data_IF_162564372134
#
_entry.id   IF_162564372134
#
_cell.length_a   1.000
_cell.length_b   1.000
_cell.length_c   1.000
_cell.angle_alpha   90.00
_cell.angle_beta   90.00
_cell.angle_gamma   90.00
#
_symmetry.space_group_name_H-M   'P 1'
#
loop_
_entity.id
_entity.type
_entity.pdbx_description
1 polymer ?
#
# COMPACT_ATOMS: atom_id res chain seq x y z
N UNK A 1 -13.50 19.92 16.38
CA UNK A 1 -14.21 19.71 15.54
C UNK A 1 -14.70 18.30 15.18
N UNK A 2 -15.68 17.81 15.01
CA UNK A 2 -15.36 16.30 14.05
C UNK A 2 -15.00 16.74 12.94
N UNK A 3 -14.77 15.44 12.51
CA UNK A 3 -13.44 14.92 11.06
C UNK A 3 -15.05 15.14 9.92
N UNK A 4 -14.96 15.96 8.77
CA UNK A 4 -16.21 15.59 7.76
C UNK A 4 -16.35 14.33 7.78
N UNK A 5 -17.32 13.90 7.90
CA UNK A 5 -17.98 12.62 8.23
C UNK A 5 -18.22 12.83 6.21
N UNK A 6 -17.84 12.97 5.15
CA UNK A 6 -18.64 13.42 4.18
C UNK A 6 -17.30 14.16 3.12
N UNK A 7 -16.19 13.67 3.17
CA UNK A 7 -14.90 13.80 2.24
C UNK A 7 -15.23 12.76 0.71
N UNK A 8 -15.44 13.39 -0.62
CA UNK A 8 -15.64 13.07 -1.34
C UNK A 8 -14.75 12.06 -2.26
N UNK A 9 -14.81 11.01 -2.54
CA UNK A 9 -13.28 9.92 -2.98
C UNK A 9 -12.71 10.32 -3.83
N UNK A 10 -11.76 10.64 -3.84
CA UNK A 10 -10.44 11.89 -4.85
C UNK A 10 -9.61 10.85 -5.69
N UNK A 11 -8.98 11.31 -6.52
CA UNK A 11 -7.70 10.45 -6.79
C UNK A 11 -6.24 10.88 -5.95
N UNK A 12 -5.09 9.61 -6.58
CA UNK A 12 -3.56 10.48 -5.72
C UNK A 12 -3.71 11.60 -6.14
N UNK A 13 -3.31 12.31 -7.25
CA UNK A 13 -3.37 13.13 -7.56
C UNK A 13 -4.03 14.42 -7.13
N UNK A 14 -4.83 14.93 -6.64
CA UNK A 14 -6.07 15.92 -5.63
C UNK A 14 -4.97 16.12 -4.61
N UNK A 15 -4.17 15.08 -4.37
CA UNK A 15 -3.49 15.67 -2.69
C UNK A 15 -1.92 15.99 -3.11
N UNK A 16 -1.38 16.31 -4.46
CA UNK A 16 -0.21 16.15 -5.12
C UNK A 16 0.49 17.20 -4.20
N UNK A 17 -0.22 18.49 -4.23
CA UNK A 17 0.23 19.68 -3.30
C UNK A 17 0.50 19.75 -2.25
N UNK A 18 -0.48 19.30 -1.33
CA UNK A 18 -0.36 18.90 0.18
C UNK A 18 0.65 17.89 0.62
N UNK A 19 1.63 17.04 -0.50
CA UNK A 19 2.13 15.99 0.03
C UNK A 19 3.84 16.42 -0.77
N UNK A 20 3.83 17.79 -1.51
CA UNK A 20 4.75 18.32 -1.80
C UNK A 20 6.05 18.52 -0.74
N UNK A 21 6.27 17.62 0.22
CA UNK A 21 7.11 18.43 1.52
C UNK A 21 9.28 18.14 0.95
N UNK A 22 9.65 18.76 1.79
CA UNK A 22 11.08 18.87 1.34
C UNK A 22 11.38 17.21 1.22
N UNK A 23 11.29 16.47 2.28
CA UNK A 23 11.63 15.37 1.75
C UNK A 23 10.19 14.11 1.84
N UNK A 24 11.04 13.53 0.79
CA UNK A 24 9.02 12.87 0.49
C UNK A 24 8.61 11.52 1.46
N UNK A 25 7.54 12.48 1.63
CA UNK A 25 6.25 11.28 2.34
C UNK A 25 6.34 9.72 2.31
N UNK A 26 6.15 9.23 3.47
CA UNK A 26 5.68 7.60 3.20
C UNK A 26 4.30 7.45 3.30
N UNK A 27 3.57 7.47 1.78
CA UNK A 27 2.35 6.94 1.53
C UNK A 27 2.30 5.71 1.74
N UNK A 28 1.00 5.71 2.73
CA UNK A 28 0.53 4.23 3.00
C UNK A 28 -1.17 4.25 2.60
N UNK A 29 -1.93 3.11 3.43
CA UNK A 29 -3.59 3.11 3.14
C UNK A 29 -3.90 2.54 1.63
N UNK A 30 -5.22 3.59 1.50
CA UNK A 30 -5.49 3.59 0.00
C UNK A 30 -5.21 4.02 -0.66
N UNK A 31 -4.64 5.52 -0.83
CA UNK A 31 -3.79 5.73 -2.15
C UNK A 31 -2.61 5.48 -2.35
N UNK A 32 -2.46 4.87 -1.46
CA UNK A 32 -0.61 3.80 -2.15
C UNK A 32 -0.86 2.69 -2.39
N UNK A 33 -1.98 2.12 -2.31
CA UNK A 33 -3.04 0.81 -3.38
C UNK A 33 -2.60 1.69 -4.90
N UNK A 34 -3.55 2.50 -4.75
CA UNK A 34 -4.57 2.95 -5.74
C UNK A 34 -2.74 4.03 -6.52
N UNK A 35 -2.13 4.13 -6.29
CA UNK A 35 -0.71 4.69 -7.07
C UNK A 35 -0.17 3.21 -7.49
N UNK A 36 -0.23 2.24 -7.08
CA UNK A 36 0.07 0.92 -7.53
C UNK A 36 -0.45 0.90 -8.69
N UNK A 37 -1.96 0.19 -8.58
CA UNK A 37 -2.88 -0.10 -9.44
C UNK A 37 -2.49 1.18 -11.00
N UNK A 38 -2.31 2.44 -10.33
CA UNK A 38 -2.25 3.50 -11.32
C UNK A 38 -0.74 3.01 -12.32
N UNK A 39 0.18 2.28 -11.38
CA UNK A 39 1.33 1.89 -12.20
C UNK A 39 1.04 1.13 -12.91
N UNK A 40 0.54 -0.46 -12.21
CA UNK A 40 0.47 -1.37 -13.15
C UNK A 40 -1.68 -1.63 -14.32
N UNK A 41 -1.55 -0.17 -14.61
CA UNK A 41 -2.75 0.08 -14.80
C UNK A 41 -3.46 -0.87 -16.28
N UNK A 42 -2.24 -1.45 -17.08
CA UNK A 42 -2.82 -2.69 -18.01
C UNK A 42 -2.93 -4.13 -17.39
N UNK A 43 -3.57 -4.05 -15.73
CA UNK A 43 -3.48 -5.08 -15.09
C UNK A 43 -4.80 -5.10 -14.30
N UNK A 44 -4.92 -3.46 -14.34
CA UNK A 44 -6.45 -3.35 -13.44
C UNK A 44 -7.46 -2.15 -13.57
N UNK A 45 -7.00 -1.76 -14.95
CA UNK A 45 -8.02 -0.80 -15.13
C UNK A 45 -9.42 -1.06 -15.33
N UNK A 46 -9.91 -2.45 -15.19
CA UNK A 46 -11.51 -3.02 -14.98
C UNK A 46 -11.77 -2.68 -13.43
N UNK A 47 -10.69 -2.25 -12.70
CA UNK A 47 -11.02 -2.16 -11.07
C UNK A 47 -10.92 -0.64 -10.76
N UNK A 48 -11.25 0.63 -12.09
CA UNK A 48 -11.28 1.95 -11.77
C UNK A 48 -12.76 1.98 -11.11
N UNK A 49 -12.55 3.10 -10.72
CA UNK A 49 -11.85 4.40 -10.54
C UNK A 49 -10.91 4.12 -9.24
N UNK A 50 -9.70 4.67 -9.23
CA UNK A 50 -8.64 4.52 -7.98
C UNK A 50 -8.60 6.23 -7.07
N UNK A 51 -9.35 6.00 -6.20
CA UNK A 51 -9.71 6.75 -5.27
C UNK A 51 -10.06 6.93 -3.90
N UNK A 52 -10.00 7.25 -2.99
CA UNK A 52 -9.95 7.51 -1.51
C UNK A 52 -10.39 8.61 -1.24
N UNK A 53 -11.28 8.18 0.26
CA UNK A 53 -11.71 9.63 0.91
C UNK A 53 -10.60 10.71 1.09
N UNK A 54 -9.43 10.37 1.65
CA UNK A 54 -8.19 10.26 2.92
C UNK A 54 -6.90 10.20 1.66
N UNK A 55 -5.91 10.74 2.35
CA UNK A 55 -4.55 9.92 2.23
C UNK A 55 -3.94 9.83 3.61
N UNK A 56 -3.17 8.68 3.68
CA UNK A 56 -2.57 8.19 5.03
C UNK A 56 -0.92 8.43 5.12
N UNK A 57 -0.33 9.24 5.62
CA UNK A 57 1.45 8.87 5.58
C UNK A 57 1.60 8.82 6.89
N UNK A 58 2.90 7.62 6.75
CA UNK A 58 3.52 7.25 7.84
C UNK A 58 4.36 8.26 8.60
N UNK A 59 3.87 8.69 9.27
CA UNK A 59 5.24 9.97 10.31
C UNK A 59 4.41 9.95 11.58
N UNK A 60 5.07 11.24 12.13
CA UNK A 60 4.96 11.50 13.51
C UNK A 60 4.20 13.32 13.64
N UNK A 61 4.91 14.15 14.82
CA UNK A 61 4.09 14.98 14.99
C UNK A 61 4.73 16.32 13.64
N UNK A 62 6.36 15.95 13.31
CA UNK A 62 6.89 17.00 12.62
C UNK A 62 6.08 16.63 11.44
N UNK A 63 5.85 15.37 10.77
CA UNK A 63 5.14 15.54 9.47
C UNK A 63 4.17 15.78 9.49
N UNK A 64 3.44 15.93 10.34
CA UNK A 64 1.83 16.45 10.83
C UNK A 64 1.93 17.74 10.31
N UNK A 65 3.11 19.03 11.17
CA UNK A 65 3.39 20.55 11.17
C UNK A 65 3.56 20.78 9.74
N UNK A 66 4.71 19.95 9.12
CA UNK A 66 5.15 19.95 7.63
C UNK A 66 3.99 20.20 6.19
N UNK A 67 3.46 19.15 6.96
CA UNK A 67 1.82 19.06 5.89
C UNK A 67 0.97 20.07 6.13
N UNK A 68 1.06 20.63 7.52
CA UNK A 68 -0.22 21.46 7.87
C UNK A 68 0.29 23.01 7.28
N UNK A 69 1.49 23.18 7.51
CA UNK A 69 2.38 24.30 6.62
C UNK A 69 2.08 24.67 5.37
N UNK A 70 2.19 23.11 4.69
CA UNK A 70 2.04 23.05 3.26
C UNK A 70 0.20 23.77 2.54
N UNK A 71 -0.65 23.08 3.85
CA UNK A 71 -1.92 22.88 3.87
C UNK A 71 -2.57 24.91 4.28
N UNK A 72 -1.37 25.10 4.58
CA UNK A 72 -1.83 26.82 4.94
C UNK A 72 -2.99 26.82 5.90
N UNK A 73 -3.07 25.74 6.83
CA UNK A 73 -3.82 25.32 8.04
C UNK A 73 -3.91 24.76 9.57
N UNK A 74 -4.14 24.68 10.28
CA UNK A 74 -3.13 24.33 11.54
C UNK A 74 -4.03 22.48 11.90
N UNK A 75 -2.89 21.74 12.16
CA UNK A 75 -3.19 20.70 12.26
C UNK A 75 -4.44 20.11 13.27
N UNK A 76 -4.89 19.17 13.36
CA UNK A 76 -5.87 18.54 13.89
C UNK A 76 -5.18 17.41 15.04
N UNK A 77 -4.53 17.78 16.29
CA UNK A 77 -3.54 16.71 16.67
C UNK A 77 -4.34 15.87 17.94
N UNK A 78 -4.21 14.45 17.49
CA UNK A 78 -4.63 13.12 18.61
C UNK A 78 -3.88 13.13 19.62
N UNK A 79 -4.68 12.59 20.65
CA UNK A 79 -3.66 12.63 22.17
C UNK A 79 -3.04 10.95 21.68
N UNK A 80 -2.44 10.74 23.16
CA UNK A 80 -1.39 9.56 23.04
C UNK A 80 -2.90 8.30 23.79
N UNK A 81 -3.43 9.35 24.45
CA UNK A 81 -5.22 8.55 25.07
C UNK A 81 -6.02 9.01 25.37
N UNK A 82 -6.90 8.05 24.76
CA UNK A 82 -7.08 6.40 24.33
C UNK A 82 -5.86 6.29 22.94
N UNK A 83 -5.57 5.19 23.26
CA UNK A 83 -4.37 4.89 22.46
C UNK A 83 -4.73 5.14 20.81
N UNK A 84 -4.54 5.51 19.41
CA UNK A 84 -4.92 5.61 18.26
C UNK A 84 -3.68 5.62 17.46
N UNK A 85 -3.45 4.98 16.34
CA UNK A 85 -2.64 4.68 15.75
C UNK A 85 -2.60 6.28 14.80
N UNK A 86 -3.33 7.62 14.71
CA UNK A 86 -3.23 8.54 14.13
C UNK A 86 -2.42 9.48 15.16
N UNK A 87 -1.09 10.47 14.36
CA UNK A 87 -1.01 11.59 15.04
C UNK A 87 -1.82 12.59 15.05
N UNK A 88 -2.61 12.67 14.05
CA UNK A 88 -3.70 13.51 13.45
C UNK A 88 -3.99 13.64 12.29
N UNK A 89 -4.90 14.44 12.20
CA UNK A 89 -5.52 15.09 10.72
C UNK A 89 -4.83 16.50 9.96
N UNK A 90 -5.04 17.10 8.68
CA UNK A 90 -4.54 17.92 7.99
C UNK A 90 -5.82 18.44 6.99
N UNK A 91 -6.52 19.38 7.82
CA UNK A 91 -8.09 19.51 6.35
C UNK A 91 -7.70 20.46 5.65
N UNK A 92 -7.64 20.12 4.50
CA UNK A 92 -6.99 21.45 3.81
C UNK A 92 -8.48 21.54 2.95
N UNK A 93 -8.45 22.22 1.79
CA UNK A 93 -9.64 22.26 0.64
C UNK A 93 -8.80 22.28 -0.37
N UNK A 94 -9.30 22.03 -1.29
CA UNK A 94 -8.97 21.71 -3.34
C UNK A 94 -9.43 23.41 -3.78
N UNK A 95 -9.33 23.49 -4.82
CA UNK A 95 -9.75 24.69 -5.80
C UNK A 95 -11.20 25.16 -5.79
N UNK A 96 -12.09 24.08 -5.34
CA UNK A 96 -13.69 24.52 -5.31
C UNK A 96 -14.43 24.74 -3.87
N UNK A 97 -12.93 24.51 -2.76
CA UNK A 97 -13.49 24.41 -1.56
C UNK A 97 -14.08 23.58 -0.73
N UNK A 98 -13.59 22.32 -1.61
CA UNK A 98 -13.89 20.96 -0.66
C UNK A 98 -13.40 20.38 0.02
N UNK A 99 -13.33 19.63 1.14
CA UNK A 99 -12.08 19.07 2.10
C UNK A 99 -11.48 18.33 1.34
N UNK A 100 -10.10 18.15 1.42
CA UNK A 100 -8.94 17.38 1.62
C UNK A 100 -8.41 16.93 2.78
N UNK A 101 -8.65 15.60 2.75
CA UNK A 101 -8.05 14.97 4.41
C UNK A 101 -6.73 14.23 4.07
N UNK A 102 -5.97 14.55 5.06
CA UNK A 102 -4.46 14.04 5.04
C UNK A 102 -4.22 13.43 6.76
N UNK A 103 -4.00 12.34 6.72
CA UNK A 103 -4.35 11.55 8.02
C UNK A 103 -2.73 11.34 8.19
N UNK A 104 -2.14 11.92 8.89
CA UNK A 104 -0.83 11.14 9.43
C UNK A 104 -0.70 10.02 10.77
N UNK A 105 -0.41 8.84 10.50
CA UNK A 105 -0.63 7.76 11.28
C UNK A 105 0.80 7.04 12.03
N UNK A 106 1.16 6.85 13.09
CA UNK A 106 2.41 6.65 13.75
C UNK A 106 2.37 5.02 13.57
N UNK A 107 1.76 3.63 13.15
CA UNK A 107 2.04 2.65 12.42
C UNK A 107 0.65 2.40 11.69
N UNK A 108 0.70 1.24 10.91
CA UNK A 108 -0.67 0.60 9.92
C UNK A 108 -0.75 -0.51 11.27
N UNK A 109 -1.98 -1.13 10.76
CA UNK A 109 -2.49 -2.29 11.64
C UNK A 109 -2.03 -3.60 10.46
N UNK A 110 -1.54 -4.43 11.26
CA UNK A 110 -1.24 -5.98 10.75
C UNK A 110 0.06 -5.92 10.04
N UNK A 111 0.93 -4.52 10.18
CA UNK A 111 2.00 -4.95 9.17
C UNK A 111 3.45 -3.88 10.10
N UNK A 112 4.60 -4.33 10.41
CA UNK A 112 5.60 -3.13 11.36
C UNK A 112 5.86 -1.80 10.13
N UNK A 113 6.35 -0.91 10.90
CA UNK A 113 7.06 -0.30 10.01
C UNK A 113 8.16 -0.42 9.57
N UNK A 114 8.93 -1.52 10.34
CA UNK A 114 10.29 -2.00 9.45
C UNK A 114 9.63 -2.76 8.14
N UNK A 115 8.43 -3.30 7.79
CA UNK A 115 7.99 -4.01 6.86
C UNK A 115 7.22 -2.74 5.62
N UNK A 116 7.09 -1.81 6.14
CA UNK A 116 6.49 -0.85 5.03
C UNK A 116 7.48 -0.03 4.79
N UNK A 117 9.33 -0.56 4.99
CA UNK A 117 10.33 0.79 4.49
C UNK A 117 11.05 -0.34 3.91
N UNK A 118 10.81 -1.62 3.60
CA UNK A 118 11.40 -2.48 2.90
C UNK A 118 10.55 -3.70 1.82
N UNK A 119 10.61 -3.48 0.62
CA UNK A 119 11.17 -1.99 -0.14
C UNK A 119 10.41 -0.97 -0.27
N UNK A 120 11.03 0.00 -0.49
CA UNK A 120 10.34 0.80 -0.82
C UNK A 120 10.58 1.65 -1.89
N UNK A 121 9.52 2.53 -2.74
CA UNK A 121 9.52 2.95 -4.02
C UNK A 121 9.40 4.52 -4.18
N UNK A 122 9.98 5.24 -4.94
CA UNK A 122 9.49 6.63 -4.68
C UNK A 122 8.80 6.67 -6.30
N UNK A 123 7.91 7.33 -6.40
CA UNK A 123 6.28 7.56 -6.99
C UNK A 123 6.31 8.70 -7.27
N UNK A 124 5.79 9.09 -8.44
CA UNK A 124 5.96 10.65 -8.75
C UNK A 124 4.52 10.61 -8.77
N UNK A 125 3.80 11.77 -8.51
CA UNK A 125 2.43 12.31 -7.73
C UNK A 125 2.54 13.35 -8.81
N UNK A 126 1.88 13.78 -9.98
CA UNK A 126 1.72 14.41 -10.50
C UNK A 126 3.11 15.31 -10.18
N UNK A 127 3.65 16.46 -9.85
CA UNK A 127 4.98 17.05 -10.01
C UNK A 127 5.69 16.87 -8.27
N UNK A 128 4.81 16.24 -7.83
CA UNK A 128 5.78 15.73 -6.65
C UNK A 128 6.10 14.33 -6.92
N UNK A 129 7.09 13.69 -5.53
CA UNK A 129 7.43 12.62 -4.95
C UNK A 129 7.05 11.91 -4.02
N UNK A 130 6.28 10.61 -3.69
CA UNK A 130 6.13 10.17 -2.45
C UNK A 130 6.84 8.88 -2.56
N UNK A 131 6.96 8.45 -1.31
CA UNK A 131 7.36 6.91 -1.42
C UNK A 131 6.56 6.28 -0.65
N UNK A 132 6.46 4.71 -1.32
CA UNK A 132 5.41 4.07 -1.37
C UNK A 132 5.99 2.27 -0.93
N UNK A 133 5.45 1.75 0.25
CA UNK A 133 5.48 0.39 0.33
C UNK A 133 5.93 -0.30 -0.98
N UNK A 134 6.04 -1.21 -0.61
CA UNK A 134 5.70 -2.36 -2.06
C UNK A 134 4.90 -3.26 -2.22
N UNK A 135 3.93 -3.79 -3.17
CA UNK A 135 2.75 -4.29 -2.55
C UNK A 135 2.87 -5.43 -1.24
N UNK A 136 3.55 -6.16 -1.50
CA UNK A 136 3.10 -7.46 -0.49
C UNK A 136 3.19 -6.72 1.00
N UNK A 137 3.61 -5.57 1.41
CA UNK A 137 3.53 -4.40 2.60
C UNK A 137 2.32 -4.29 2.78
N UNK A 138 1.65 -3.65 1.58
CA UNK A 138 0.22 -3.30 1.42
C UNK A 138 -1.06 -4.26 1.30
N UNK A 139 -0.38 -5.43 1.02
CA UNK A 139 -1.41 -6.99 1.45
C UNK A 139 -1.47 -7.29 2.14
N UNK A 140 -0.29 -7.29 2.88
CA UNK A 140 -0.81 -7.84 4.17
C UNK A 140 -1.67 -6.72 5.29
N UNK A 141 -1.02 -5.94 5.36
CA UNK A 141 -1.98 -4.57 5.99
C UNK A 141 -3.34 -4.77 5.02
N UNK A 142 -3.72 -4.98 4.07
CA UNK A 142 -5.22 -4.97 3.98
C UNK A 142 -5.99 -6.28 4.35
N UNK A 143 -4.82 -7.09 4.13
CA UNK A 143 -5.56 -8.69 4.64
C UNK A 143 -6.01 -8.55 6.19
N UNK A 144 -4.85 -7.67 6.93
CA UNK A 144 -5.18 -7.62 8.31
C UNK A 144 -6.68 -6.65 8.70
N UNK A 145 -6.55 -5.91 8.07
CA UNK A 145 -7.86 -4.70 7.86
C UNK A 145 -8.97 -5.59 7.63
N UNK A 146 -9.34 -6.21 6.62
CA UNK A 146 -10.33 -7.09 6.25
C UNK A 146 -10.76 -8.15 7.55
N UNK A 147 -9.78 -8.99 7.54
CA UNK A 147 -9.28 -9.84 9.35
C UNK A 147 -10.54 -9.34 10.16
N UNK A 148 -10.12 -8.28 10.23
CA UNK A 148 -9.86 -7.52 11.88
C UNK A 148 -10.52 -6.47 12.33
N UNK A 149 -11.03 -5.50 11.34
CA UNK A 149 -11.78 -4.44 11.10
C UNK A 149 -13.34 -4.30 10.48
N UNK A 150 -14.17 -4.25 11.46
CA UNK A 150 -15.22 -3.91 10.22
C UNK A 150 -15.51 -3.25 9.00
N UNK A 151 -15.86 -3.72 8.15
CA UNK A 151 -15.32 -2.90 6.81
C UNK A 151 -16.41 -2.21 5.78
N UNK A 152 -17.59 -1.73 7.14
CA UNK A 152 -19.24 -1.02 6.86
C UNK A 152 -17.95 0.26 5.94
N UNK A 153 -18.35 0.69 5.57
CA UNK A 153 -17.68 2.33 4.35
C UNK A 153 -15.67 1.96 4.20
N UNK A 154 -15.51 1.11 4.33
CA UNK A 154 -14.19 0.42 3.85
C UNK A 154 -13.99 0.30 2.75
N UNK A 155 -12.92 0.53 1.83
CA UNK A 155 -12.04 -0.02 0.76
C UNK A 155 -11.42 -0.96 0.88
N UNK A 156 -10.98 -1.60 1.88
CA UNK A 156 -9.90 -2.34 2.15
C UNK A 156 -10.08 -4.22 1.41
N UNK A 157 -11.21 -4.59 1.43
CA UNK A 157 -11.58 -5.70 0.40
C UNK A 157 -11.03 -5.22 -1.34
N UNK A 158 -11.38 -4.33 -1.56
CA UNK A 158 -11.45 -4.19 -2.72
C UNK A 158 -10.09 -3.97 -3.01
N UNK A 159 -8.79 -3.37 -1.87
CA UNK A 159 -7.83 -2.87 -2.08
C UNK A 159 -6.63 -4.35 -2.17
N UNK A 160 -7.43 -5.30 -1.80
CA UNK A 160 -6.75 -6.78 -1.81
C UNK A 160 -6.85 -7.82 -3.07
N UNK A 161 -8.31 -7.08 -4.03
CA UNK A 161 -8.65 -7.76 -5.22
C UNK A 161 -7.44 -6.43 -6.23
N UNK A 162 -7.44 -5.26 -5.98
CA UNK A 162 -6.39 -4.82 -6.41
C UNK A 162 -4.96 -5.50 -6.51
N UNK A 163 -4.11 -5.35 -5.35
CA UNK A 163 -3.01 -6.14 -5.34
C UNK A 163 -3.01 -7.26 -6.06
N UNK A 164 -4.05 -8.43 -5.38
CA UNK A 164 -3.96 -9.71 -6.35
C UNK A 164 -3.73 -9.33 -7.73
N UNK A 165 -4.77 -8.50 -8.61
CA UNK A 165 -4.30 -8.49 -9.69
C UNK A 165 -3.14 -8.29 -10.11
N UNK A 166 -2.23 -7.07 -9.72
CA UNK A 166 -1.07 -6.58 -10.10
C UNK A 166 -0.20 -7.61 -9.70
N UNK A 167 -0.09 -8.07 -8.36
CA UNK A 167 1.19 -8.75 -7.91
C UNK A 167 2.12 -9.49 -8.83
N UNK A 168 1.26 -10.32 -9.85
CA UNK A 168 2.29 -11.11 -10.88
C UNK A 168 2.71 -10.55 -11.79
N UNK A 169 2.19 -8.80 -12.37
CA UNK A 169 3.43 -8.16 -12.85
C UNK A 169 4.55 -7.66 -11.96
N UNK A 170 3.65 -7.42 -10.50
CA UNK A 170 5.26 -6.86 -10.27
C UNK A 170 5.99 -7.85 -9.67
N UNK A 171 5.74 -9.03 -9.56
CA UNK A 171 6.87 -10.26 -9.01
C UNK A 171 7.64 -10.32 -10.61
N UNK A 172 6.97 -10.05 -11.84
CA UNK A 172 7.92 -10.21 -12.95
C UNK A 172 8.48 -9.23 -13.19
N UNK A 173 8.81 -8.13 -12.79
CA UNK A 173 9.73 -6.62 -13.14
C UNK A 173 10.83 -7.33 -12.00
N UNK A 174 10.37 -7.90 -10.51
CA UNK A 174 11.09 -8.27 -9.65
C UNK A 174 12.17 -9.24 -10.15
N UNK A 175 11.51 -10.54 -11.09
CA UNK A 175 12.37 -11.46 -11.43
C UNK A 175 13.13 -11.05 -12.71
N UNK A 176 12.79 -9.68 -13.30
CA UNK A 176 13.61 -9.49 -15.01
C UNK A 176 15.10 -8.67 -14.18
N UNK A 177 14.95 -7.40 -12.81
CA UNK A 177 15.73 -7.15 -11.96
C UNK A 177 16.65 -8.09 -11.48
N UNK A 178 16.20 -9.33 -10.79
CA UNK A 178 16.98 -10.00 -10.69
C UNK A 178 18.30 -10.66 -12.22
N UNK A 179 17.03 -11.18 -12.87
CA UNK A 179 17.75 -11.82 -13.81
C UNK A 179 18.62 -11.24 -14.58
N UNK A 180 18.48 -9.67 -14.84
CA UNK A 180 19.91 -8.62 -15.14
C UNK A 180 20.93 -7.92 -14.45
N UNK A 181 21.10 -9.07 -13.10
CA UNK A 181 21.69 -7.96 -11.91
C UNK A 181 21.06 -7.25 -11.26
N UNK A 182 20.13 -6.18 -11.45
CA UNK A 182 19.90 -5.42 -10.69
C UNK A 182 19.32 -5.33 -9.52
N UNK A 183 18.96 -6.61 -9.15
CA UNK A 183 18.87 -6.83 -7.72
C UNK A 183 19.65 -8.67 -7.58
N UNK A 184 19.29 -8.48 -6.42
CA UNK A 184 20.64 -9.97 -5.82
C UNK A 184 18.92 -10.89 -5.65
N UNK A 185 19.76 -12.39 -6.45
CA UNK A 185 18.49 -13.34 -6.09
C UNK A 185 17.96 -13.74 -4.89
N UNK A 186 18.88 -13.27 -4.01
CA UNK A 186 18.21 -14.15 -2.47
C UNK A 186 17.33 -13.04 -1.91
N UNK A 187 17.34 -12.05 -2.29
CA UNK A 187 16.55 -10.51 -2.26
C UNK A 187 14.78 -11.07 -2.78
N UNK A 188 15.26 -11.42 -3.78
CA UNK A 188 13.63 -11.88 -5.07
C UNK A 188 13.32 -13.23 -4.16
N UNK A 189 14.06 -13.84 -3.33
CA UNK A 189 13.94 -15.15 -2.56
C UNK A 189 13.35 -14.50 -1.60
N UNK A 190 13.55 -13.70 -1.05
CA UNK A 190 13.45 -13.17 0.49
C UNK A 190 11.79 -12.78 0.20
N UNK A 191 11.87 -11.73 -0.88
CA UNK A 191 10.18 -11.33 -0.99
C UNK A 191 9.27 -12.12 -1.10
N UNK A 192 9.72 -13.43 -2.03
CA UNK A 192 8.52 -14.43 -2.07
C UNK A 192 8.38 -15.05 -1.07
N UNK A 193 9.18 -15.17 -0.05
CA UNK A 193 8.96 -16.32 0.72
C UNK A 193 8.17 -15.67 1.94
N UNK A 194 8.22 -14.58 1.69
CA UNK A 194 7.61 -13.17 2.70
C UNK A 194 6.04 -13.50 2.40
N UNK A 195 5.38 -13.18 1.21
CA UNK A 195 4.39 -13.29 0.18
C UNK A 195 3.96 -14.36 0.47
N UNK A 196 4.54 -15.57 0.15
CA UNK A 196 4.28 -16.97 0.36
C UNK A 196 3.94 -17.16 2.23
N UNK A 197 4.42 -16.94 3.15
CA UNK A 197 3.87 -16.91 4.73
C UNK A 197 2.96 -16.00 4.68
N UNK A 198 2.84 -14.52 3.95
CA UNK A 198 1.99 -14.05 4.35
C UNK A 198 0.53 -14.68 4.47
N UNK A 199 0.13 -15.25 2.62
CA UNK A 199 -0.96 -15.49 2.30
C UNK A 199 -1.25 -17.33 2.53
N UNK A 200 -0.32 -17.89 3.16
CA UNK A 200 -0.39 -18.92 4.24
C UNK A 200 -0.97 -18.59 5.21
N UNK A 201 -1.19 -17.80 6.03
CA UNK A 201 -1.79 -17.08 7.05
C UNK A 201 -3.34 -17.91 7.97
N UNK A 202 -3.95 -18.29 8.36
CA UNK A 202 -5.30 -18.53 8.62
C UNK A 202 -5.99 -17.30 8.16
N UNK A 203 -5.53 -16.13 8.74
CA UNK A 203 -6.79 -15.09 8.02
C UNK A 203 -7.10 -14.26 7.02
N UNK A 204 -5.22 -14.75 6.14
CA UNK A 204 -5.23 -14.48 4.60
C UNK A 204 -5.79 -15.66 3.82
N UNK A 205 -5.60 -16.75 4.41
CA UNK A 205 -6.81 -18.10 3.64
C UNK A 205 -8.18 -17.72 3.59
N UNK A 206 -8.39 -17.12 4.69
CA UNK A 206 -10.07 -16.87 4.97
C UNK A 206 -10.49 -15.61 4.11
N UNK A 207 -9.97 -14.67 3.97
CA UNK A 207 -9.84 -13.35 3.22
C UNK A 207 -9.94 -13.64 2.17
N UNK A 208 -9.04 -14.49 1.86
CA UNK A 208 -9.17 -14.70 -0.08
C UNK A 208 -9.78 -15.90 -0.37
N UNK A 209 -10.20 -16.79 0.10
CA UNK A 209 -11.50 -17.78 0.06
C UNK A 209 -12.46 -16.45 0.16
N UNK A 210 -12.66 -15.82 1.22
CA UNK A 210 -14.03 -15.01 1.07
C UNK A 210 -14.11 -14.18 -0.06
N UNK A 211 -13.36 -13.56 -0.90
CA UNK A 211 -12.61 -12.58 -2.07
C UNK A 211 -12.68 -13.76 -2.98
N UNK A 212 -13.14 -14.77 -3.19
CA UNK A 212 -13.23 -15.92 -4.08
C UNK A 212 -11.45 -15.63 -5.30
N UNK A 213 -10.34 -15.48 -3.96
CA UNK A 213 -9.16 -15.52 -5.28
C UNK A 213 -8.26 -16.65 -4.86
N UNK A 214 -8.04 -17.05 -5.68
CA UNK A 214 -6.42 -17.76 -6.10
C UNK A 214 -4.91 -17.53 -5.49
N UNK A 215 -4.63 -18.08 -4.41
CA UNK A 215 -3.41 -17.67 -4.07
C UNK A 215 -2.03 -18.00 -5.04
N UNK A 216 -2.29 -18.95 -5.47
CA UNK A 216 -1.53 -19.23 -6.73
C UNK A 216 -1.14 -18.55 -7.68
N UNK A 217 -2.36 -17.46 -8.17
CA UNK A 217 -2.60 -16.87 -9.03
C UNK A 217 -1.04 -15.75 -8.77
N UNK A 218 -0.63 -15.35 -7.79
CA UNK A 218 -0.03 -14.51 -7.27
C UNK A 218 1.43 -14.86 -8.15
N UNK A 219 1.69 -16.09 -8.27
CA UNK A 219 3.13 -16.56 -8.90
C UNK A 219 2.97 -16.89 -10.62
N UNK A 220 1.80 -16.69 -10.90
CA UNK A 220 1.62 -16.58 -12.11
C UNK A 220 2.50 -16.31 -13.36
N UNK A 221 2.73 -16.69 -13.93
CA UNK A 221 4.12 -16.60 -15.14
C UNK A 221 5.68 -15.94 -14.83
N UNK A 222 5.86 -16.75 -13.35
CA UNK A 222 7.07 -16.55 -12.60
C UNK A 222 8.10 -17.99 -13.23
N UNK A 223 9.02 -17.45 -13.99
CA UNK A 223 10.12 -18.60 -14.51
C UNK A 223 11.52 -18.98 -14.06
N UNK A 224 12.24 -19.74 -14.58
CA UNK A 224 13.49 -19.95 -13.78
C UNK A 224 14.62 -20.21 -14.63
N UNK A 225 14.55 -19.48 -15.84
CA UNK A 225 15.71 -20.03 -16.84
C UNK A 225 17.12 -19.89 -16.35
N UNK A 226 17.15 -18.65 -15.66
CA UNK A 226 18.38 -17.68 -15.79
C UNK A 226 18.67 -17.92 -14.14
N UNK A 227 17.59 -18.06 -12.98
CA UNK A 227 17.61 -18.43 -11.66
C UNK A 227 17.65 -19.30 -10.80
N UNK A 228 18.56 -19.98 -10.58
CA UNK A 228 18.84 -21.17 -9.44
C UNK A 228 18.16 -21.46 -8.14
N UNK A 229 17.88 -20.19 -7.63
CA UNK A 229 17.15 -20.29 -6.53
C UNK A 229 15.91 -20.37 -6.69
N UNK A 230 15.04 -19.02 -7.51
CA UNK A 230 13.56 -18.92 -8.30
C UNK A 230 13.60 -20.48 -8.61
N UNK A 231 14.11 -21.00 -9.49
CA UNK A 231 13.78 -22.41 -9.74
C UNK A 231 13.44 -23.48 -8.40
N UNK A 232 14.52 -23.56 -7.52
CA UNK A 232 14.14 -24.40 -5.91
C UNK A 232 12.89 -23.79 -5.55
N UNK A 233 12.75 -22.59 -5.46
CA UNK A 233 11.37 -21.93 -4.29
C UNK A 233 10.73 -22.35 -5.54
N UNK A 234 10.30 -22.41 -7.19
CA UNK A 234 9.13 -22.55 -7.53
C UNK A 234 8.72 -24.15 -7.89
N UNK A 235 9.72 -25.09 -8.09
CA UNK A 235 9.44 -26.18 -8.04
C UNK A 235 9.72 -27.34 -6.88
N UNK A 236 9.93 -27.04 -5.93
CA UNK A 236 10.37 -27.25 -4.86
C UNK A 236 9.46 -26.40 -2.79
N UNK A 237 8.95 -24.92 -2.84
CA UNK A 237 8.72 -24.79 -2.00
C UNK A 237 7.64 -24.23 -2.01
N UNK A 238 7.38 -23.53 -3.35
CA UNK A 238 5.29 -23.18 -3.53
C UNK A 238 4.95 -24.39 -3.67
N UNK A 239 4.99 -25.58 -4.38
CA UNK A 239 4.40 -26.80 -4.54
C UNK A 239 3.85 -27.23 -3.36
N UNK A 240 4.37 -27.13 -2.15
CA UNK A 240 4.54 -27.81 -0.63
C UNK A 240 3.28 -26.66 0.37
N UNK A 241 3.42 -26.04 0.07
CA UNK A 241 2.47 -24.38 0.71
C UNK A 241 1.55 -24.02 0.22
N UNK A 242 1.31 -24.37 -1.20
CA UNK A 242 -0.01 -24.38 -1.97
C UNK A 242 -0.47 -25.10 -2.25
#
# INVERSE_FOLDING_TARGET
MPLPSEAAPRPPDDFARLLATKEPVLLVGGQAVNLWALYYEARTAELAPFVSRDVDVLGDRETLEELAKLAGTKPQIFPLRPPTNEVGVVIAKDAEGEPLLVEVLRYVHGVSNEELRAPLYTMALGETRVRVPGPIALLKAKIANVAEIAQTGRQDARHVVILDRLMPAYLLELQAAAAEGRMDERKLIELLERLLSEITTTPATRVLTQLRLDSKQFFEGLGHEKLTKLGAFLTKRLPRAL
#
